data_IF_823176063176
#
_entry.id   IF_823176063176
#
_cell.length_a   1.000
_cell.length_b   1.000
_cell.length_c   1.000
_cell.angle_alpha   90.00
_cell.angle_beta   90.00
_cell.angle_gamma   90.00
#
_symmetry.space_group_name_H-M   'P 1'
#
loop_
_entity.id
_entity.type
_entity.pdbx_description
1 polymer ?
#
# COMPACT_ATOMS: atom_id res chain seq x y z
N UNK A 1 -32.24 26.54 2.99
CA UNK A 1 -32.23 26.85 4.20
C UNK A 1 -31.14 27.25 4.49
N UNK A 2 -31.56 28.32 5.40
CA UNK A 2 -30.85 29.57 6.07
C UNK A 2 -30.27 29.24 7.21
N UNK A 3 -29.02 28.68 7.77
CA UNK A 3 -28.91 28.07 8.56
C UNK A 3 -28.03 28.91 9.59
N UNK A 4 -28.85 29.87 10.52
CA UNK A 4 -28.77 30.49 11.73
C UNK A 4 -27.49 30.21 12.14
N UNK A 5 -26.50 30.54 12.62
CA UNK A 5 -25.67 31.06 13.34
C UNK A 5 -26.04 31.06 15.07
N UNK A 6 -26.12 30.23 15.79
CA UNK A 6 -26.68 30.23 16.99
C UNK A 6 -25.78 31.44 18.11
N UNK A 7 -27.13 32.61 19.15
CA UNK A 7 -25.98 33.05 19.60
C UNK A 7 -25.28 32.50 20.94
N UNK A 8 -23.70 32.96 20.88
CA UNK A 8 -23.18 32.44 21.59
C UNK A 8 -21.92 31.74 21.29
N UNK A 9 -21.76 31.22 19.92
CA UNK A 9 -21.07 30.13 19.07
C UNK A 9 -19.80 30.84 18.48
N UNK A 10 -18.61 30.72 19.10
CA UNK A 10 -17.45 31.17 18.62
C UNK A 10 -17.33 30.09 17.28
N UNK A 11 -17.14 31.10 15.84
CA UNK A 11 -17.05 30.72 14.90
C UNK A 11 -15.46 31.41 14.15
N UNK A 12 -15.09 30.38 13.13
CA UNK A 12 -14.30 30.86 12.36
C UNK A 12 -14.46 31.35 11.13
N UNK A 13 -13.64 32.83 10.58
CA UNK A 13 -14.07 33.33 9.58
C UNK A 13 -13.55 32.86 8.79
N UNK A 14 -13.62 32.65 7.31
CA UNK A 14 -12.91 32.40 6.36
C UNK A 14 -13.29 33.17 4.92
N UNK A 15 -12.35 33.34 4.09
CA UNK A 15 -13.01 33.66 2.60
C UNK A 15 -12.96 32.68 1.90
N UNK A 16 -14.16 32.62 0.90
CA UNK A 16 -15.09 31.38 0.20
C UNK A 16 -13.81 31.04 -1.03
N UNK A 17 -13.38 32.24 -0.93
CA UNK A 17 -12.01 31.75 -2.39
C UNK A 17 -11.14 30.89 -2.15
N UNK A 18 -10.67 30.95 -0.43
CA UNK A 18 -9.46 30.17 -0.91
C UNK A 18 -9.39 29.42 0.41
N UNK A 19 -10.46 30.07 1.44
CA UNK A 19 -9.89 29.32 3.02
C UNK A 19 -9.14 30.49 4.11
N UNK A 20 -8.76 31.44 3.55
CA UNK A 20 -7.89 32.25 4.25
C UNK A 20 -8.55 32.43 5.34
N UNK A 21 -8.17 32.25 6.63
CA UNK A 21 -8.81 33.04 7.98
C UNK A 21 -8.77 34.31 8.32
N UNK A 22 -10.21 35.05 8.38
CA UNK A 22 -10.30 36.51 8.61
C UNK A 22 -10.32 36.82 10.33
N UNK A 23 -8.71 36.77 10.58
CA UNK A 23 -8.46 37.15 11.92
C UNK A 23 -8.53 37.92 12.62
N UNK A 24 -8.46 39.26 11.73
CA UNK A 24 -8.87 40.48 12.88
C UNK A 24 -9.70 41.77 11.31
N UNK A 25 -10.39 42.61 12.61
CA UNK A 25 -11.19 43.37 11.54
C UNK A 25 -10.38 45.11 11.20
N UNK A 26 -8.75 44.85 11.44
CA UNK A 26 -8.19 45.29 9.91
C UNK A 26 -7.55 44.33 8.67
N UNK A 27 -7.75 43.25 8.88
CA UNK A 27 -7.79 42.83 7.95
C UNK A 27 -8.99 42.24 6.79
N UNK A 28 -9.95 42.14 7.76
CA UNK A 28 -11.83 42.47 6.85
C UNK A 28 -12.04 43.83 6.35
N UNK A 29 -11.20 44.54 6.88
CA UNK A 29 -11.06 46.39 6.14
C UNK A 29 -10.56 46.21 5.03
N UNK A 30 -9.43 45.45 4.72
CA UNK A 30 -8.66 45.22 3.79
C UNK A 30 -9.27 44.42 2.44
N UNK A 31 -10.24 44.01 2.56
CA UNK A 31 -11.45 43.26 1.45
C UNK A 31 -12.00 44.11 0.74
N UNK A 32 -12.30 43.32 -0.70
CA UNK A 32 -13.24 44.28 -1.61
C UNK A 32 -14.91 44.42 -0.96
N UNK A 33 -15.27 45.26 -1.23
CA UNK A 33 -16.82 45.06 -1.49
C UNK A 33 -17.66 44.16 -2.00
N UNK A 34 -18.27 43.77 -1.13
CA UNK A 34 -18.95 42.38 -1.93
C UNK A 34 -18.07 40.64 -1.90
N UNK A 35 -17.16 40.80 -1.21
CA UNK A 35 -16.51 39.13 -0.90
C UNK A 35 -17.55 38.45 0.01
N UNK A 36 -17.27 37.23 -0.44
CA UNK A 36 -18.32 36.13 0.11
C UNK A 36 -17.22 36.01 1.37
N UNK A 37 -17.55 35.33 2.36
CA UNK A 37 -17.25 35.17 3.70
C UNK A 37 -17.94 33.31 4.36
N UNK A 38 -17.19 32.89 4.34
CA UNK A 38 -17.77 31.60 5.31
C UNK A 38 -17.47 31.62 6.37
N UNK A 39 -18.63 30.73 7.36
CA UNK A 39 -18.69 30.96 9.17
C UNK A 39 -18.37 29.51 9.07
N UNK A 40 -17.48 28.96 10.00
CA UNK A 40 -17.57 27.64 10.38
C UNK A 40 -17.37 27.60 11.87
N UNK A 41 -18.31 26.52 12.66
CA UNK A 41 -18.48 26.08 13.44
C UNK A 41 -17.05 25.48 14.04
N UNK A 42 -17.11 24.86 15.22
CA UNK A 42 -16.13 24.20 15.83
C UNK A 42 -16.15 22.98 15.59
N UNK A 43 -14.85 22.46 14.94
CA UNK A 43 -14.56 21.48 14.07
C UNK A 43 -15.27 21.06 12.56
N UNK A 44 -15.78 22.40 12.01
CA UNK A 44 -15.63 22.52 10.92
C UNK A 44 -14.93 23.01 9.86
N UNK A 45 -14.86 22.48 8.95
CA UNK A 45 -13.19 22.57 7.79
C UNK A 45 -13.99 23.77 6.41
N UNK A 46 -13.07 24.48 6.33
CA UNK A 46 -13.17 24.92 4.92
C UNK A 46 -13.91 24.28 3.46
N UNK A 47 -14.35 23.92 2.78
CA UNK A 47 -14.41 22.79 1.82
C UNK A 47 -14.52 23.91 0.93
N UNK A 48 -13.33 24.06 0.41
CA UNK A 48 -12.94 24.86 -1.74
C UNK A 48 -14.21 24.33 -2.48
N UNK A 49 -14.24 24.86 -3.45
CA UNK A 49 -15.10 24.74 -5.04
C UNK A 49 -14.53 23.16 -5.36
N UNK A 50 -13.40 22.72 -5.23
CA UNK A 50 -12.64 21.73 -6.10
C UNK A 50 -13.37 20.84 -5.37
N UNK A 51 -13.44 20.69 -3.56
CA UNK A 51 -14.50 19.44 -3.11
C UNK A 51 -15.37 19.23 -3.25
N UNK A 52 -16.19 20.48 -3.60
CA UNK A 52 -17.70 19.90 -3.67
C UNK A 52 -17.60 19.27 -5.45
N UNK A 53 -16.61 19.62 -6.42
CA UNK A 53 -16.59 19.09 -7.42
C UNK A 53 -15.99 17.93 -7.65
N UNK A 54 -15.20 17.84 -6.84
CA UNK A 54 -14.71 16.06 -6.66
C UNK A 54 -16.07 15.37 -6.20
N UNK A 55 -16.66 15.37 -5.14
CA UNK A 55 -17.98 15.30 -4.81
C UNK A 55 -18.91 14.95 -5.63
N UNK A 56 -19.15 15.36 -6.25
CA UNK A 56 -20.45 15.78 -7.52
C UNK A 56 -19.54 14.96 -8.63
N UNK A 57 -18.38 15.01 -9.06
CA UNK A 57 -17.81 13.62 -9.77
C UNK A 57 -18.45 12.42 -9.40
N UNK A 58 -17.95 12.32 -8.25
CA UNK A 58 -17.55 10.47 -6.97
C UNK A 58 -19.21 10.35 -7.23
N UNK A 59 -20.65 10.97 -6.96
CA UNK A 59 -21.90 10.97 -7.09
C UNK A 59 -22.23 10.25 -8.43
N UNK A 60 -21.76 10.99 -9.54
CA UNK A 60 -21.81 10.91 -10.89
C UNK A 60 -21.46 9.61 -11.31
N UNK A 61 -20.45 9.13 -10.90
CA UNK A 61 -20.02 8.17 -10.99
C UNK A 61 -20.42 6.52 -10.21
N UNK A 62 -20.77 7.33 -9.42
CA UNK A 62 -21.78 6.13 -8.29
C UNK A 62 -23.02 5.95 -8.90
N UNK A 63 -23.47 7.11 -9.87
CA UNK A 63 -25.23 6.72 -10.17
C UNK A 63 -24.72 6.37 -11.38
N UNK A 64 -23.83 5.70 -12.19
CA UNK A 64 -24.03 4.99 -13.67
C UNK A 64 -24.85 3.83 -13.54
N UNK A 65 -25.10 3.58 -14.26
CA UNK A 65 -26.17 1.84 -14.17
C UNK A 65 -25.49 1.19 -14.96
N UNK A 66 -25.59 0.06 -15.20
CA UNK A 66 -25.00 -1.10 -16.54
C UNK A 66 -25.57 -0.65 -17.94
N UNK A 67 -26.25 -0.07 -18.26
CA UNK A 67 -26.78 0.70 -19.34
C UNK A 67 -25.65 1.97 -19.75
N UNK A 68 -25.38 2.68 -18.81
CA UNK A 68 -24.34 4.14 -18.89
C UNK A 68 -23.09 2.79 -18.74
N UNK A 69 -22.90 2.51 -18.54
CA UNK A 69 -21.15 1.26 -19.01
C UNK A 69 -21.05 0.70 -20.35
N UNK A 70 -22.09 0.86 -21.29
CA UNK A 70 -22.46 0.01 -22.34
C UNK A 70 -22.60 1.44 -23.28
N UNK A 71 -23.59 2.52 -23.05
CA UNK A 71 -23.01 3.55 -23.61
C UNK A 71 -21.67 4.32 -24.00
N UNK A 72 -21.03 3.91 -22.36
CA UNK A 72 -19.86 4.88 -22.58
C UNK A 72 -18.52 3.79 -23.62
N UNK A 73 -18.60 2.19 -23.35
CA UNK A 73 -18.46 1.21 -24.27
C UNK A 73 -18.61 1.30 -25.61
N UNK A 74 -19.54 2.19 -25.94
CA UNK A 74 -19.67 2.72 -27.41
C UNK A 74 -19.67 4.08 -27.83
N UNK A 75 -19.46 5.04 -27.22
CA UNK A 75 -18.63 5.73 -27.15
C UNK A 75 -17.13 5.81 -27.65
N UNK A 76 -16.44 4.65 -26.61
CA UNK A 76 -15.66 4.38 -26.83
C UNK A 76 -14.59 4.06 -28.60
N UNK A 77 -15.92 3.13 -28.94
CA UNK A 77 -15.57 2.61 -29.79
C UNK A 77 -15.71 3.87 -31.33
N UNK A 78 -16.65 4.74 -31.26
CA UNK A 78 -16.89 5.97 -31.98
C UNK A 78 -15.72 6.87 -31.98
N UNK A 79 -15.52 7.19 -30.84
CA UNK A 79 -14.61 8.31 -30.71
C UNK A 79 -13.50 8.42 -31.02
N UNK A 80 -12.90 9.39 -32.02
CA UNK A 80 -11.76 10.23 -32.64
C UNK A 80 -10.62 10.93 -31.78
N UNK A 81 -11.02 11.67 -30.77
CA UNK A 81 -10.53 12.29 -30.07
C UNK A 81 -9.53 11.44 -28.79
N UNK A 82 -8.28 11.33 -28.89
CA UNK A 82 -8.08 10.46 -27.72
C UNK A 82 -8.03 11.07 -26.45
N UNK A 83 -7.99 12.47 -26.17
CA UNK A 83 -8.00 12.85 -24.76
C UNK A 83 -9.37 12.73 -24.47
N UNK A 84 -10.56 12.51 -25.37
CA UNK A 84 -11.80 12.22 -24.82
C UNK A 84 -11.92 10.45 -24.59
N UNK A 85 -11.51 9.69 -25.54
CA UNK A 85 -10.93 8.48 -25.05
C UNK A 85 -10.33 8.28 -23.90
N UNK A 86 -9.44 8.76 -23.49
CA UNK A 86 -9.09 8.35 -22.51
C UNK A 86 -9.85 9.09 -20.72
N UNK A 87 -10.46 10.31 -20.91
CA UNK A 87 -12.07 10.65 -19.74
C UNK A 87 -12.85 9.63 -20.07
N UNK A 88 -13.19 9.15 -21.56
CA UNK A 88 -13.82 7.82 -21.43
C UNK A 88 -13.75 6.39 -20.74
N UNK A 89 -12.08 6.23 -20.96
CA UNK A 89 -11.61 4.74 -19.98
C UNK A 89 -11.36 4.99 -18.68
N UNK A 90 -11.12 6.39 -18.26
CA UNK A 90 -11.06 6.21 -16.75
C UNK A 90 -12.18 6.67 -16.22
N UNK A 91 -13.10 7.04 -16.59
CA UNK A 91 -14.52 7.14 -16.11
C UNK A 91 -15.57 5.46 -16.03
N UNK A 92 -15.05 5.19 -17.45
CA UNK A 92 -15.46 3.12 -17.48
C UNK A 92 -14.69 2.69 -16.09
N UNK A 93 -13.18 2.93 -16.01
CA UNK A 93 -12.75 1.72 -15.19
C UNK A 93 -13.56 2.45 -13.43
N UNK A 94 -13.58 3.65 -13.28
CA UNK A 94 -14.10 4.30 -12.51
C UNK A 94 -15.52 3.85 -11.77
N UNK A 95 -16.41 3.59 -12.71
CA UNK A 95 -17.83 2.98 -12.86
C UNK A 95 -17.76 1.84 -12.52
N UNK A 96 -16.96 1.09 -12.56
CA UNK A 96 -16.46 -0.64 -12.52
C UNK A 96 -15.95 -1.07 -11.08
N UNK A 97 -15.51 -0.05 -9.97
CA UNK A 97 -14.77 0.14 -8.70
C UNK A 97 -16.27 -0.33 -7.72
N UNK A 98 -15.91 -1.65 -7.41
CA UNK A 98 -16.86 -2.27 -6.43
C UNK A 98 -16.12 -2.86 -5.21
N UNK A 99 -15.74 -2.34 -4.29
CA UNK A 99 -14.87 -2.40 -3.27
C UNK A 99 -15.77 -3.08 -2.76
N UNK A 100 -16.99 -3.06 -2.39
CA UNK A 100 -17.43 -3.86 -1.38
C UNK A 100 -17.63 -5.01 -1.41
N UNK A 101 -17.77 -5.60 -2.46
CA UNK A 101 -18.24 -6.88 -2.84
C UNK A 101 -16.82 -7.94 -2.78
N UNK A 102 -17.11 -9.37 -1.77
CA UNK A 102 -15.52 -9.99 -1.29
C UNK A 102 -16.21 -11.41 -1.81
N UNK A 103 -17.30 -11.80 -2.11
CA UNK A 103 -17.39 -13.01 -2.77
C UNK A 103 -17.46 -13.32 -4.21
N UNK A 104 -16.80 -14.23 -4.58
CA UNK A 104 -16.53 -14.17 -6.41
C UNK A 104 -18.00 -13.94 -7.00
N UNK A 105 -19.59 -14.96 -6.22
CA UNK A 105 -20.32 -14.77 -7.09
C UNK A 105 -20.97 -13.43 -7.04
N UNK A 106 -20.12 -12.50 -6.46
CA UNK A 106 -20.88 -11.16 -6.22
C UNK A 106 -20.27 -10.23 -7.00
N UNK A 107 -19.37 -10.33 -7.62
CA UNK A 107 -18.21 -9.83 -8.22
C UNK A 107 -17.17 -10.80 -9.78
N UNK A 108 -17.68 -11.45 -10.49
CA UNK A 108 -17.02 -12.47 -11.02
C UNK A 108 -15.75 -11.62 -11.57
N UNK A 109 -15.99 -10.22 -12.54
CA UNK A 109 -14.99 -9.70 -13.01
C UNK A 109 -13.58 -9.38 -12.10
N UNK A 110 -13.95 -9.36 -11.24
CA UNK A 110 -12.49 -9.03 -10.60
C UNK A 110 -11.64 -10.51 -10.45
N UNK A 111 -12.64 -11.74 -10.14
CA UNK A 111 -11.86 -13.15 -10.11
C UNK A 111 -11.45 -13.40 -11.94
N UNK A 112 -11.71 -12.92 -12.70
CA UNK A 112 -11.24 -13.36 -14.25
C UNK A 112 -10.03 -13.71 -13.60
N UNK A 113 -9.58 -15.29 -14.56
CA UNK A 113 -7.96 -15.42 -15.04
C UNK A 113 -7.61 -16.09 -12.81
N UNK A 114 -8.51 -16.01 -12.52
CA UNK A 114 -7.61 -16.87 -11.00
C UNK A 114 -8.80 -17.86 -11.05
N UNK A 115 -7.45 -19.12 -9.96
CA UNK A 115 -8.18 -20.11 -10.20
C UNK A 115 -9.44 -20.25 -9.09
N UNK A 116 -10.41 -21.11 -9.76
CA UNK A 116 -11.93 -21.11 -8.65
C UNK A 116 -11.89 -21.71 -7.78
N UNK A 117 -10.75 -22.15 -7.05
CA UNK A 117 -10.45 -22.70 -5.72
C UNK A 117 -10.93 -21.07 -4.62
N UNK A 118 -10.64 -19.97 -5.45
CA UNK A 118 -10.58 -18.54 -4.26
C UNK A 118 -12.07 -18.33 -5.16
N UNK A 119 -12.82 -18.34 -3.52
CA UNK A 119 -14.00 -17.77 -3.46
C UNK A 119 -14.08 -16.39 -2.67
N UNK A 120 -13.03 -15.80 -1.98
CA UNK A 120 -13.30 -14.60 -1.53
C UNK A 120 -12.14 -13.84 -2.30
N UNK A 121 -12.10 -12.47 -1.66
CA UNK A 121 -10.58 -11.36 -2.87
C UNK A 121 -10.12 -11.25 -1.67
N UNK A 122 -10.36 -11.77 -0.44
CA UNK A 122 -9.52 -11.47 1.14
C UNK A 122 -8.59 -12.98 0.58
N UNK A 123 -9.07 -13.92 0.36
CA UNK A 123 -8.50 -15.47 -0.15
C UNK A 123 -7.00 -15.25 -0.93
N UNK A 124 -7.87 -14.58 -1.95
CA UNK A 124 -7.01 -14.80 -2.96
C UNK A 124 -5.44 -13.68 -3.16
N UNK A 125 -5.88 -12.13 -1.55
CA UNK A 125 -5.00 -11.22 -1.68
C UNK A 125 -3.88 -11.98 -0.53
N UNK A 126 -4.83 -12.40 0.42
CA UNK A 126 -3.66 -13.39 1.39
C UNK A 126 -2.62 -14.35 0.58
N UNK A 127 -3.24 -15.19 -0.11
CA UNK A 127 -2.26 -15.88 -1.29
C UNK A 127 -1.19 -15.55 -2.07
N UNK A 128 -1.75 -13.99 -2.61
CA UNK A 128 -0.42 -13.06 -2.99
C UNK A 128 1.05 -12.96 -1.85
N UNK A 129 0.59 -12.12 -1.12
CA UNK A 129 1.08 -12.11 0.15
C UNK A 129 2.28 -13.42 0.25
N UNK A 130 1.59 -14.23 0.58
CA UNK A 130 2.51 -15.54 1.33
C UNK A 130 3.13 -16.11 -0.04
N UNK A 131 2.86 -15.94 -0.92
CA UNK A 131 3.41 -16.34 -2.28
C UNK A 131 4.87 -15.28 -2.65
N UNK A 132 4.27 -14.12 -2.28
CA UNK A 132 5.70 -13.18 -2.11
C UNK A 132 6.39 -13.62 -1.58
N UNK A 133 6.29 -14.02 0.08
CA UNK A 133 7.32 -14.04 1.45
C UNK A 133 7.55 -15.24 0.49
N UNK A 134 7.19 -16.71 0.31
CA UNK A 134 7.72 -17.74 0.23
C UNK A 134 8.74 -17.28 -0.77
N UNK A 135 8.61 -16.85 -1.91
CA UNK A 135 9.56 -16.21 -2.75
C UNK A 135 11.12 -15.43 -2.36
N UNK A 136 10.67 -14.63 -0.95
CA UNK A 136 12.25 -14.33 -0.88
C UNK A 136 12.31 -15.68 0.02
N UNK A 137 11.72 -16.58 0.35
CA UNK A 137 12.46 -17.91 1.42
C UNK A 137 13.24 -18.70 0.49
N UNK A 138 12.65 -18.80 -0.65
CA UNK A 138 13.14 -19.70 -1.80
C UNK A 138 14.63 -19.21 -2.49
N UNK A 139 14.59 -17.59 -2.76
CA UNK A 139 15.34 -17.04 -3.33
C UNK A 139 17.09 -16.89 -2.02
N UNK A 140 16.39 -16.67 -1.15
CA UNK A 140 17.46 -16.85 -0.02
C UNK A 140 18.12 -18.21 0.29
N UNK A 141 17.58 -18.75 0.29
CA UNK A 141 17.71 -20.31 0.42
C UNK A 141 18.82 -20.84 -0.64
N UNK A 142 18.48 -20.61 -1.97
CA UNK A 142 18.99 -20.71 -3.45
C UNK A 142 20.51 -20.20 -3.09
N UNK A 143 20.53 -19.04 -2.67
CA UNK A 143 21.96 -18.39 -2.33
C UNK A 143 23.17 -18.83 -1.05
N UNK A 144 22.12 -19.28 0.09
CA UNK A 144 22.80 -20.38 0.68
C UNK A 144 23.17 -21.76 -0.07
N UNK A 145 22.73 -22.13 -0.68
CA UNK A 145 23.10 -23.17 -1.56
C UNK A 145 24.12 -23.27 -2.28
N UNK A 146 24.45 -22.32 -2.58
CA UNK A 146 26.24 -21.61 -3.30
C UNK A 146 27.08 -21.84 -2.62
N UNK A 147 26.70 -21.82 -0.73
CA UNK A 147 28.03 -22.00 -0.19
C UNK A 147 29.01 -23.13 -0.02
N UNK A 148 30.50 -23.13 -0.43
CA UNK A 148 31.21 -24.33 -0.66
C UNK A 148 31.52 -24.91 0.60
N UNK A 149 31.47 -24.37 1.93
CA UNK A 149 32.11 -25.31 2.65
C UNK A 149 30.48 -25.88 3.20
N UNK A 150 30.50 -27.45 3.41
CA UNK A 150 29.54 -27.73 3.65
C UNK A 150 29.59 -27.87 5.38
N UNK A 151 30.19 -27.40 5.70
CA UNK A 151 29.77 -27.44 7.72
C UNK A 151 29.43 -26.16 7.54
N UNK A 152 29.44 -24.94 7.20
CA UNK A 152 28.82 -23.51 7.14
C UNK A 152 27.47 -23.88 6.46
N UNK A 153 27.28 -24.43 5.25
CA UNK A 153 25.89 -24.84 4.57
C UNK A 153 25.02 -25.23 5.54
N UNK A 154 25.36 -26.55 5.99
CA UNK A 154 24.57 -27.31 6.66
C UNK A 154 24.27 -26.29 7.92
N UNK A 155 25.05 -25.36 8.70
CA UNK A 155 24.53 -24.26 9.68
C UNK A 155 23.61 -23.92 9.61
N UNK A 156 23.84 -23.07 8.44
CA UNK A 156 22.65 -22.02 7.56
C UNK A 156 21.37 -22.58 6.36
N UNK A 157 21.41 -24.04 6.26
CA UNK A 157 19.98 -24.79 6.12
C UNK A 157 19.64 -24.83 7.79
N UNK A 158 20.19 -25.57 8.59
CA UNK A 158 19.38 -25.49 9.52
C UNK A 158 18.68 -24.51 10.14
N UNK A 159 19.45 -23.37 10.46
CA UNK A 159 18.83 -21.77 10.65
C UNK A 159 17.45 -21.54 9.49
N UNK A 160 17.64 -22.31 8.36
CA UNK A 160 16.60 -22.04 7.37
C UNK A 160 15.28 -23.15 7.63
N UNK A 161 15.27 -24.17 8.57
CA UNK A 161 14.43 -25.03 8.65
C UNK A 161 13.76 -24.43 9.91
N UNK A 162 14.68 -23.72 11.13
CA UNK A 162 13.71 -23.28 11.87
C UNK A 162 13.03 -21.68 11.20
N UNK A 163 13.65 -21.26 10.61
CA UNK A 163 12.92 -20.06 9.91
C UNK A 163 11.29 -20.30 8.68
N UNK A 164 11.46 -21.75 8.26
CA UNK A 164 10.23 -21.95 7.62
C UNK A 164 9.40 -22.42 8.67
N UNK A 165 9.91 -23.08 10.23
CA UNK A 165 8.55 -23.66 10.98
C UNK A 165 7.86 -22.28 11.15
N UNK A 166 8.58 -20.93 11.58
CA UNK A 166 8.41 -19.55 12.21
C UNK A 166 7.26 -19.18 11.12
N UNK A 167 7.82 -19.56 9.43
CA UNK A 167 6.73 -19.17 8.72
C UNK A 167 5.70 -19.62 8.72
N UNK A 168 5.59 -21.07 9.14
CA UNK A 168 4.29 -21.74 8.97
C UNK A 168 3.46 -21.29 10.09
N UNK A 169 4.01 -21.22 10.89
CA UNK A 169 3.31 -20.13 12.36
C UNK A 169 2.32 -19.17 12.46
N UNK A 170 2.92 -18.14 11.77
CA UNK A 170 2.80 -16.58 11.05
C UNK A 170 2.33 -16.93 9.94
N UNK A 171 1.55 -18.42 9.45
CA UNK A 171 0.85 -18.06 7.66
C UNK A 171 1.35 -17.81 6.67
N UNK A 172 2.65 -17.58 6.82
CA UNK A 172 3.78 -17.08 5.74
C UNK A 172 3.16 -15.79 5.54
N UNK A 173 2.80 -14.80 6.55
CA UNK A 173 2.30 -13.36 6.28
C UNK A 173 1.38 -12.69 5.82
N UNK A 174 0.46 -13.61 5.24
CA UNK A 174 -0.75 -13.75 4.70
C UNK A 174 -1.53 -12.93 4.89
N UNK A 175 -1.31 -12.14 5.92
CA UNK A 175 -1.84 -11.14 7.13
C UNK A 175 -1.92 -9.54 5.91
N UNK A 176 -0.44 -9.40 5.75
CA UNK A 176 -0.31 -8.76 5.02
C UNK A 176 -1.19 -7.76 3.93
N UNK A 177 -1.88 -8.55 3.30
CA UNK A 177 -2.30 -8.04 2.34
C UNK A 177 -4.12 -8.51 2.86
N UNK A 178 -4.06 -9.08 3.79
CA UNK A 178 -5.97 -9.50 4.12
C UNK A 178 -6.43 -8.60 4.93
N UNK A 179 -7.58 -7.37 4.17
CA UNK A 179 -8.04 -6.09 4.32
C UNK A 179 -8.91 -6.61 6.02
N UNK A 180 -8.90 -7.85 5.94
CA UNK A 180 -10.36 -8.36 7.14
C UNK A 180 -8.87 -8.83 8.20
N UNK A 181 -7.71 -8.66 8.64
CA UNK A 181 -6.87 -9.64 9.47
C UNK A 181 -6.93 -8.28 10.50
N UNK A 182 -7.06 -8.77 11.72
CA UNK A 182 -6.75 -8.13 12.92
C UNK A 182 -5.38 -7.71 13.07
N UNK A 183 -4.08 -8.08 12.65
CA UNK A 183 -2.80 -8.25 12.46
C UNK A 183 -2.47 -7.16 11.72
N UNK A 184 -1.26 -6.42 11.74
CA UNK A 184 -0.50 -5.91 11.16
C UNK A 184 -1.09 -6.05 9.43
N UNK A 185 -1.63 -6.09 9.17
CA UNK A 185 -2.30 -5.63 7.79
C UNK A 185 -1.59 -4.08 6.83
N UNK A 186 -1.60 -3.80 5.93
CA UNK A 186 -1.07 -2.93 5.29
C UNK A 186 -1.85 -1.81 4.56
N UNK A 187 -3.20 -2.51 4.32
CA UNK A 187 -4.05 -1.72 4.43
C UNK A 187 -5.26 -1.73 4.99
N UNK A 188 -5.98 -0.25 4.81
CA UNK A 188 -7.58 -0.40 5.66
C UNK A 188 -8.16 -1.32 5.75
N UNK A 189 -9.53 -0.93 6.19
CA UNK A 189 -10.79 -1.99 6.16
C UNK A 189 -11.15 -2.26 4.70
N UNK A 190 -11.26 -1.42 3.95
CA UNK A 190 -11.56 -0.99 2.55
C UNK A 190 -10.20 -1.84 1.30
N UNK A 191 -8.99 -2.20 1.93
CA UNK A 191 -8.51 -2.35 1.06
C UNK A 191 -7.87 -1.73 0.15
N UNK A 192 -7.62 -0.01 1.12
CA UNK A 192 -6.65 1.10 0.28
C UNK A 192 -5.12 0.52 0.75
N UNK A 193 -4.06 0.35 0.16
CA UNK A 193 -2.92 0.44 0.39
C UNK A 193 -2.03 1.97 0.19
N UNK A 194 -1.27 2.18 0.66
CA UNK A 194 -0.30 3.34 0.77
C UNK A 194 0.99 3.25 0.79
N UNK A 195 1.52 3.66 -0.30
CA UNK A 195 2.97 3.44 -0.60
C UNK A 195 3.85 4.01 0.74
N UNK A 196 4.74 3.69 1.01
CA UNK A 196 5.51 3.91 2.19
C UNK A 196 6.83 4.67 1.88
N UNK A 197 7.05 5.38 0.70
CA UNK A 197 7.58 5.73 -0.20
C UNK A 197 9.16 4.96 -0.14
N UNK A 198 10.30 5.27 -0.85
CA UNK A 198 11.47 4.65 -1.00
C UNK A 198 12.50 4.12 -0.03
N UNK A 199 13.09 3.48 -0.01
CA UNK A 199 13.84 2.78 1.55
C UNK A 199 14.67 3.92 2.17
N UNK A 200 15.03 4.57 1.58
CA UNK A 200 15.86 6.09 2.35
C UNK A 200 15.21 7.16 2.44
N UNK A 201 13.76 6.89 2.35
CA UNK A 201 13.35 8.36 2.57
C UNK A 201 11.57 8.27 3.64
N UNK A 202 11.57 8.73 4.30
CA UNK A 202 10.47 8.41 5.80
C UNK A 202 8.87 8.35 5.08
N UNK A 203 8.54 8.48 3.96
CA UNK A 203 6.97 8.49 3.38
C UNK A 203 6.93 8.48 1.97
N UNK A 204 6.17 8.47 0.92
CA UNK A 204 5.93 8.51 0.01
C UNK A 204 5.07 10.13 -0.79
N UNK A 205 6.29 10.82 -1.40
CA UNK A 205 5.76 12.47 -1.85
C UNK A 205 4.63 12.56 -3.17
N UNK A 206 4.68 10.86 -3.86
CA UNK A 206 3.20 11.11 -5.09
C UNK A 206 2.55 10.33 -4.30
N UNK A 207 2.07 10.09 -2.73
CA UNK A 207 0.66 9.79 -2.25
C UNK A 207 -0.06 8.98 -3.09
N UNK A 208 0.96 7.82 -3.46
CA UNK A 208 0.71 6.73 -4.14
C UNK A 208 -0.11 5.61 -3.62
N UNK A 209 -1.38 5.66 -3.98
CA UNK A 209 -2.67 4.82 -3.69
C UNK A 209 -2.72 3.29 -4.29
N UNK A 210 -3.14 2.06 -4.04
CA UNK A 210 -3.88 1.32 -4.70
C UNK A 210 -5.26 0.37 -3.68
N UNK A 211 -6.38 0.10 -4.55
CA UNK A 211 -7.26 -0.71 -3.77
C UNK A 211 -7.31 -1.67 -4.67
N UNK A 212 -6.23 -2.95 -4.93
CA UNK A 212 -6.59 -4.17 -5.40
C UNK A 212 -7.93 -5.01 -4.92
N UNK A 213 -8.92 -4.37 -4.13
CA UNK A 213 -10.34 -5.06 -3.70
C UNK A 213 -11.36 -4.44 -4.89
N UNK A 214 -11.06 -3.42 -5.75
CA UNK A 214 -11.70 -2.89 -6.17
C UNK A 214 -12.43 -3.27 -7.65
N UNK A 215 -11.67 -3.28 -8.34
CA UNK A 215 -11.53 -3.66 -9.73
C UNK A 215 -10.88 -4.75 -10.14
N UNK A 216 -10.95 -5.57 -11.04
CA UNK A 216 -9.70 -5.91 -11.80
C UNK A 216 -8.83 -5.66 -11.91
N UNK A 217 -8.82 -4.77 -13.04
CA UNK A 217 -7.78 -3.56 -13.12
C UNK A 217 -6.60 -3.41 -11.93
N UNK A 218 -7.31 -2.76 -11.02
CA UNK A 218 -6.50 -2.54 -9.93
C UNK A 218 -5.96 -3.52 -9.37
N UNK A 219 -6.43 -4.71 -9.23
CA UNK A 219 -6.10 -5.88 -8.82
C UNK A 219 -4.86 -6.37 -9.63
N UNK A 220 -4.64 -6.29 -11.12
CA UNK A 220 -3.62 -6.77 -11.69
C UNK A 220 -2.28 -5.63 -11.58
N UNK A 221 -2.56 -4.14 -11.54
CA UNK A 221 -1.67 -3.02 -11.62
C UNK A 221 -1.00 -3.50 -10.05
N UNK A 222 -1.65 -4.25 -9.07
CA UNK A 222 -1.31 -4.16 -7.83
C UNK A 222 0.10 -5.24 -7.86
N UNK A 223 0.17 -6.10 -8.87
CA UNK A 223 1.57 -6.41 -9.56
C UNK A 223 2.48 -5.85 -9.73
N UNK A 224 2.70 -4.51 -9.86
CA UNK A 224 3.76 -3.24 -10.08
C UNK A 224 4.17 -3.23 -8.42
N UNK A 225 3.22 -3.11 -7.43
CA UNK A 225 3.51 -3.07 -6.15
C UNK A 225 5.02 -3.86 -5.11
N UNK A 226 5.64 -3.81 -4.73
CA UNK A 226 6.75 -4.48 -3.46
C UNK A 226 6.54 -4.81 -2.43
N UNK A 227 7.32 -5.34 -2.24
CA UNK A 227 7.52 -5.40 -0.61
C UNK A 227 9.08 -5.53 -0.35
N UNK A 228 9.88 -4.06 -0.49
CA UNK A 228 11.04 -3.88 -0.72
C UNK A 228 11.77 -4.20 0.53
N UNK A 229 13.24 -4.38 0.24
CA UNK A 229 13.66 -4.59 1.50
C UNK A 229 14.44 -3.77 1.78
N UNK A 230 14.90 -2.92 2.56
CA UNK A 230 15.50 -1.86 3.51
C UNK A 230 17.21 -2.00 3.17
N UNK A 231 16.74 -2.95 3.45
CA UNK A 231 18.49 -3.60 3.98
C UNK A 231 18.57 -4.72 2.85
N UNK A 232 18.85 -4.88 1.57
CA UNK A 232 18.99 -5.52 0.48
C UNK A 232 19.38 -7.00 1.27
N UNK A 233 18.46 -7.97 0.94
CA UNK A 233 17.99 -9.34 1.02
C UNK A 233 19.72 -10.06 0.41
N UNK A 234 20.50 -9.64 -1.10
CA UNK A 234 21.11 -10.55 -1.55
C UNK A 234 22.13 -9.63 -1.38
N UNK A 235 22.30 -8.47 -1.12
CA UNK A 235 23.77 -7.69 -1.53
C UNK A 235 24.38 -7.99 0.09
N UNK A 236 23.26 -7.83 1.35
CA UNK A 236 23.74 -7.28 2.77
C UNK A 236 23.79 -8.70 3.27
N UNK A 237 21.73 -8.92 3.78
CA UNK A 237 21.67 -9.99 4.39
C UNK A 237 22.69 -11.39 4.45
N UNK A 238 22.36 -12.01 2.82
CA UNK A 238 22.78 -13.47 3.19
C UNK A 238 24.31 -13.36 3.49
N UNK A 239 25.10 -12.84 2.60
CA UNK A 239 26.59 -12.41 2.59
C UNK A 239 27.18 -12.06 3.49
N UNK A 240 26.24 -11.74 4.59
CA UNK A 240 26.67 -11.49 5.83
C UNK A 240 26.24 -11.98 6.79
N UNK A 241 25.45 -13.02 6.53
CA UNK A 241 24.93 -14.23 7.40
C UNK A 241 26.09 -15.38 7.46
N UNK A 242 26.31 -15.46 5.82
CA UNK A 242 27.50 -16.59 6.08
C UNK A 242 28.69 -15.95 6.36
N UNK A 243 29.10 -14.63 6.03
CA UNK A 243 30.61 -13.95 7.23
C UNK A 243 30.44 -14.31 8.66
N UNK A 244 28.92 -14.19 9.44
CA UNK A 244 29.27 -14.53 10.48
C UNK A 244 28.75 -16.11 11.00
N UNK A 245 28.60 -17.16 10.10
CA UNK A 245 28.38 -18.67 10.50
C UNK A 245 30.30 -19.00 9.76
N UNK A 246 30.72 -18.03 9.32
CA UNK A 246 32.29 -18.64 9.03
C UNK A 246 33.02 -18.60 10.14
N UNK A 247 32.94 -16.87 10.83
CA UNK A 247 33.33 -16.60 11.46
C UNK A 247 33.26 -17.00 12.82
N UNK A 248 31.99 -17.45 13.01
CA UNK A 248 31.73 -18.25 14.21
C UNK A 248 32.88 -18.99 15.26
N UNK A 249 33.45 -17.97 16.56
CA UNK A 249 34.26 -18.91 17.34
C UNK A 249 33.67 -19.91 18.49
N UNK A 250 34.22 -20.17 19.04
CA UNK A 250 33.70 -21.28 20.49
C UNK A 250 31.89 -21.66 20.55
N UNK A 251 31.34 -20.99 21.33
CA UNK A 251 29.69 -21.22 22.03
C UNK A 251 29.06 -20.66 21.12
N UNK A 252 29.25 -19.50 20.08
CA UNK A 252 28.29 -18.66 19.90
C UNK A 252 27.26 -19.25 18.80
N UNK A 253 25.92 -18.88 18.84
CA UNK A 253 25.43 -18.95 18.07
C UNK A 253 24.22 -18.24 17.26
N UNK A 254 23.80 -18.89 15.82
CA UNK A 254 23.26 -17.98 14.99
C UNK A 254 21.99 -17.55 15.84
N UNK A 255 21.73 -16.33 15.28
CA UNK A 255 19.93 -15.95 16.06
C UNK A 255 19.42 -15.98 14.27
N UNK A 256 18.72 -17.30 14.24
CA UNK A 256 17.47 -17.18 13.03
C UNK A 256 16.44 -16.28 13.13
N UNK A 257 16.34 -15.50 14.49
CA UNK A 257 15.24 -14.71 14.65
C UNK A 257 15.48 -13.52 13.97
N UNK A 258 16.82 -13.12 14.11
CA UNK A 258 16.98 -12.15 13.86
C UNK A 258 17.04 -11.93 11.89
N UNK A 259 17.43 -13.50 11.65
CA UNK A 259 17.99 -13.00 10.26
C UNK A 259 16.04 -13.18 9.33
N UNK A 260 14.98 -13.89 10.06
CA UNK A 260 13.69 -13.98 9.68
C UNK A 260 13.04 -12.35 9.56
N UNK A 261 13.28 -11.92 10.83
CA UNK A 261 12.88 -10.26 10.77
C UNK A 261 13.29 -9.44 9.37
N UNK A 262 14.63 -9.73 9.42
CA UNK A 262 14.75 -8.59 7.66
C UNK A 262 14.46 -9.65 7.07
N UNK A 263 14.23 -10.82 6.70
CA UNK A 263 13.89 -11.37 5.48
C UNK A 263 12.52 -11.16 5.31
N UNK A 264 11.21 -11.11 6.27
CA UNK A 264 10.18 -11.56 6.13
C UNK A 264 8.99 -10.24 6.87
N UNK A 265 9.75 -9.90 7.44
CA UNK A 265 8.69 -8.72 8.11
C UNK A 265 9.03 -6.80 8.00
N UNK A 266 8.35 -6.19 8.37
CA UNK A 266 8.18 -5.18 8.67
C UNK A 266 9.25 -4.55 8.90
N UNK A 267 9.82 -4.89 10.13
CA UNK A 267 11.28 -4.32 10.35
C UNK A 267 12.33 -4.06 9.05
N UNK A 268 12.11 -4.63 8.08
CA UNK A 268 13.13 -4.44 7.05
C UNK A 268 11.88 -4.46 5.43
N UNK A 269 10.78 -4.38 5.67
CA UNK A 269 10.18 -4.43 4.38
C UNK A 269 9.33 -3.53 3.98
N UNK A 270 9.27 -2.61 3.18
CA UNK A 270 8.65 -0.96 2.70
C UNK A 270 7.77 -1.23 1.54
N UNK A 271 6.67 -1.67 1.60
CA UNK A 271 5.06 -1.46 0.43
C UNK A 271 5.31 -0.31 0.07
N UNK A 272 5.67 -0.37 -1.64
CA UNK A 272 6.23 0.59 -2.07
C UNK A 272 5.94 0.18 -3.76
N UNK A 273 5.11 1.44 -4.33
CA UNK A 273 4.85 1.19 -5.48
C UNK A 273 6.19 1.17 -6.62
N UNK A 274 6.02 0.85 -7.97
CA UNK A 274 6.69 0.61 -8.12
C UNK A 274 8.28 2.09 -8.64
N UNK A 275 7.77 2.92 -8.94
CA UNK A 275 8.20 4.41 -9.57
C UNK A 275 9.04 4.64 -7.82
N UNK A 276 8.55 4.40 -6.72
CA UNK A 276 9.39 4.65 -5.24
C UNK A 276 10.02 3.01 -4.97
N UNK A 277 10.17 2.39 -6.07
CA UNK A 277 11.07 1.05 -5.63
C UNK A 277 12.67 1.39 -6.84
N UNK A 278 13.44 2.09 -5.75
CA UNK A 278 14.73 2.47 -6.14
C UNK A 278 15.62 1.16 -6.35
N UNK A 279 16.02 1.40 -7.04
CA UNK A 279 16.96 -0.31 -7.88
C UNK A 279 18.64 -0.19 -7.42
N UNK A 280 19.08 1.41 -6.71
CA UNK A 280 20.29 1.87 -6.45
C UNK A 280 20.70 0.91 -5.07
N UNK A 281 22.15 0.40 -4.99
CA UNK A 281 22.68 -0.08 -4.06
C UNK A 281 22.31 0.66 -2.80
N UNK A 282 21.99 0.02 -1.53
CA UNK A 282 21.34 0.46 -0.36
C UNK A 282 22.37 0.36 0.56
N UNK A 283 22.77 1.79 1.27
CA UNK A 283 23.49 2.32 1.76
C UNK A 283 23.78 1.74 3.62
N UNK A 284 22.10 1.28 3.98
CA UNK A 284 21.91 0.75 5.44
C UNK A 284 22.89 -0.31 5.23
N UNK A 285 23.84 -0.89 5.99
CA UNK A 285 24.47 -2.16 6.42
C UNK A 285 24.20 -3.05 7.53
N UNK A 286 24.82 -3.95 7.90
CA UNK A 286 24.03 -5.01 9.23
C UNK A 286 25.13 -5.40 9.68
N UNK A 287 25.91 -5.39 10.79
CA UNK A 287 27.13 -5.68 11.94
C UNK A 287 27.09 -7.29 11.64
N UNK A 288 27.90 -7.87 11.54
CA UNK A 288 28.30 -9.19 11.57
C UNK A 288 27.59 -9.80 12.97
N UNK A 289 27.97 -8.73 13.95
CA UNK A 289 27.66 -9.45 15.54
C UNK A 289 26.21 -9.53 15.63
N UNK A 290 25.05 -9.08 15.03
CA UNK A 290 24.27 -8.93 14.84
C UNK A 290 23.26 -10.51 14.57
N UNK A 291 24.26 -11.21 13.84
CA UNK A 291 23.58 -12.43 13.49
C UNK A 291 23.69 -13.68 15.05
N UNK A 292 23.80 -12.90 16.05
CA UNK A 292 24.36 -14.16 17.32
C UNK A 292 23.34 -13.46 18.35
N UNK A 293 23.20 -15.00 18.92
CA UNK A 293 22.45 -15.06 20.12
C UNK A 293 22.91 -14.00 21.35
N UNK A 294 22.58 -13.28 21.80
CA UNK A 294 23.22 -12.63 23.39
C UNK A 294 22.28 -13.45 24.28
N UNK A 295 23.71 -13.80 25.16
CA UNK A 295 22.75 -14.42 26.37
C UNK A 295 23.30 -13.65 27.34
#
# INVERSE_FOLDING_TARGET
MCYLIPNNVKVTVVLDDDGTEVTDDGYLDTLQPHTTLVFLRPGEYFQSDLVKVVEGLQLLISSIKPEGIKEITQLLKKEESYEKLEMFSQLKEASLINIDAEKRQDDEDWFQGIDKKYKTKTAYMKYLAQRRIRSYFDSAKDQIKEEKDPKVKAELLGIFDKMKTELKKNDQHGHYFDRSSSKQKLCDEKGWFKCEGPFDEDACDQSHMINPYSSKLRRLGFMNWNLDHIIEKKREVIPKLVVAAKKKSGKKQLNHMEVYKLLFTKDNLKFVQYECHKKEARSPTINVDDFYLHY
#
